data_IF_972374845654
#
_entry.id   IF_972374845654
#
_cell.length_a   1.000
_cell.length_b   1.000
_cell.length_c   1.000
_cell.angle_alpha   90.00
_cell.angle_beta   90.00
_cell.angle_gamma   90.00
#
_symmetry.space_group_name_H-M   'P 1'
#
loop_
_entity.id
_entity.type
_entity.pdbx_description
1 polymer ?
#
# COMPACT_ATOMS: atom_id res chain seq x y z
N UNK A 1 -14.55 -17.94 -2.37
CA UNK A 1 -13.87 -18.51 -3.71
C UNK A 1 -12.10 -18.56 -2.93
N UNK A 2 -11.39 -20.03 -3.40
CA UNK A 2 -10.39 -19.72 -2.54
C UNK A 2 -9.36 -19.31 -3.55
N UNK A 3 -8.09 -18.08 -3.22
CA UNK A 3 -6.95 -17.96 -4.01
C UNK A 3 -5.73 -18.31 -4.43
N UNK A 4 -4.94 -18.22 -5.25
CA UNK A 4 -3.49 -18.41 -5.19
C UNK A 4 -2.67 -18.31 -3.62
N UNK A 5 -3.36 -16.82 -3.70
CA UNK A 5 -2.70 -15.95 -2.31
C UNK A 5 -3.65 -16.52 -1.63
N UNK A 6 -4.46 -17.02 -1.01
CA UNK A 6 -4.79 -17.87 0.11
C UNK A 6 -4.62 -19.00 0.22
N UNK A 7 -4.07 -19.55 -0.60
CA UNK A 7 -4.21 -21.16 -0.56
C UNK A 7 -2.60 -21.34 -0.15
N UNK A 8 -1.97 -20.98 -1.25
CA UNK A 8 -0.51 -20.78 -1.24
C UNK A 8 0.57 -19.65 -1.52
N UNK A 9 0.22 -18.57 -0.37
CA UNK A 9 1.24 -16.97 -0.37
C UNK A 9 2.52 -17.04 -0.99
N UNK A 10 3.17 -18.12 -0.64
CA UNK A 10 4.87 -18.26 -1.05
C UNK A 10 4.88 -18.68 -2.58
N UNK A 11 3.87 -18.84 -3.45
CA UNK A 11 3.50 -18.93 -4.80
C UNK A 11 2.85 -17.85 -5.45
N UNK A 12 2.73 -17.04 -4.81
CA UNK A 12 1.31 -16.16 -5.37
C UNK A 12 2.57 -14.96 -5.54
N UNK A 13 2.47 -14.63 -6.87
CA UNK A 13 2.97 -13.40 -7.51
C UNK A 13 1.78 -12.01 -7.18
N UNK A 14 2.00 -10.96 -6.73
CA UNK A 14 1.09 -9.62 -6.83
C UNK A 14 1.45 -8.54 -7.37
N UNK A 15 0.77 -8.31 -8.42
CA UNK A 15 0.80 -6.97 -9.02
C UNK A 15 -0.05 -5.74 -9.09
N UNK A 16 0.03 -4.82 -9.48
CA UNK A 16 -0.88 -3.83 -9.81
C UNK A 16 -1.00 -3.60 -11.31
N UNK A 17 -0.10 -3.29 -11.97
CA UNK A 17 0.00 -2.98 -13.50
C UNK A 17 1.16 -3.93 -13.91
N UNK A 18 1.24 -4.23 -15.16
CA UNK A 18 2.13 -4.74 -15.79
C UNK A 18 2.34 -4.76 -17.45
N UNK A 19 3.15 -4.96 -17.91
CA UNK A 19 3.36 -4.62 -19.68
C UNK A 19 1.77 -5.15 -20.40
N UNK A 20 1.38 -6.01 -20.01
CA UNK A 20 -0.01 -6.97 -20.80
C UNK A 20 -1.03 -5.87 -20.45
N UNK A 21 -1.11 -5.61 -19.30
CA UNK A 21 -2.37 -4.79 -18.85
C UNK A 21 -2.09 -2.54 -19.01
N UNK A 22 -1.26 -2.44 -19.32
CA UNK A 22 -0.91 -1.11 -19.62
C UNK A 22 -2.02 -0.47 -20.92
N UNK A 23 -2.02 0.66 -21.32
CA UNK A 23 -2.64 1.01 -22.35
C UNK A 23 -2.63 0.74 -23.47
N UNK A 24 -3.50 0.49 -24.55
CA UNK A 24 -3.47 -0.37 -25.97
C UNK A 24 -3.12 -1.66 -25.69
N UNK A 25 -2.39 -2.48 -24.39
CA UNK A 25 -1.69 -3.78 -24.77
C UNK A 25 -3.16 -4.66 -24.70
N UNK A 26 -2.91 -6.15 -24.93
CA UNK A 26 -4.32 -7.03 -25.41
C UNK A 26 -4.87 -7.21 -24.50
N UNK A 27 -4.26 -7.00 -23.29
CA UNK A 27 -5.25 -7.40 -21.95
C UNK A 27 -5.53 -6.46 -20.63
N UNK A 28 -5.71 -4.66 -21.98
CA UNK A 28 -5.52 -3.49 -21.18
C UNK A 28 -6.38 -3.80 -19.86
N UNK A 29 -6.01 -2.86 -18.93
CA UNK A 29 -6.66 -2.93 -17.64
C UNK A 29 -5.76 -2.13 -16.42
N UNK A 30 -6.16 -1.19 -16.83
CA UNK A 30 -6.05 -0.05 -16.11
C UNK A 30 -6.22 0.20 -15.27
N UNK A 31 -5.55 0.70 -13.99
CA UNK A 31 -5.97 0.79 -12.66
C UNK A 31 -5.89 2.92 -12.69
N UNK A 32 -6.89 3.05 -12.22
CA UNK A 32 -7.18 4.23 -12.19
C UNK A 32 -5.74 5.28 -11.12
N UNK A 33 -4.74 6.35 -11.39
CA UNK A 33 -3.89 7.03 -10.67
C UNK A 33 -3.85 7.17 -9.64
N UNK A 34 -5.02 7.50 -9.30
CA UNK A 34 -5.31 7.90 -7.61
C UNK A 34 -4.96 7.17 -6.52
N UNK A 35 -5.90 5.86 -7.72
CA UNK A 35 -6.08 4.21 -6.61
C UNK A 35 -4.80 3.60 -6.72
N UNK A 36 -3.34 4.15 -7.36
CA UNK A 36 -2.50 2.93 -7.61
C UNK A 36 -1.76 3.15 -6.21
N UNK A 37 -1.24 4.04 -5.76
CA UNK A 37 -1.08 4.06 -4.32
C UNK A 37 -2.03 3.14 -3.01
N UNK A 38 -2.95 3.36 -3.55
CA UNK A 38 -3.61 2.57 -2.64
C UNK A 38 -3.26 1.17 -2.51
N UNK A 39 -3.35 0.67 -3.95
CA UNK A 39 -3.29 -0.77 -4.68
C UNK A 39 -1.93 -1.32 -4.07
N UNK A 40 -0.73 -0.43 -4.41
CA UNK A 40 0.86 -0.65 -4.29
C UNK A 40 0.72 -0.93 -2.46
N UNK A 41 0.37 -0.16 -2.03
CA UNK A 41 0.45 -0.20 -0.72
C UNK A 41 -0.35 -1.52 -0.01
N UNK A 42 -1.70 -2.08 -0.37
CA UNK A 42 -1.95 -3.84 -0.23
C UNK A 42 -0.83 -4.79 -0.55
N UNK A 43 -0.59 -4.94 -2.01
CA UNK A 43 0.80 -5.94 -2.17
C UNK A 43 1.92 -5.78 -1.87
N UNK A 44 2.53 -4.28 -1.11
CA UNK A 44 4.11 -4.20 -0.32
C UNK A 44 3.92 -4.17 0.93
N UNK A 45 3.01 -4.02 1.75
CA UNK A 45 2.73 -3.63 2.88
C UNK A 45 2.34 -4.94 4.29
N UNK A 46 1.46 -5.91 3.09
CA UNK A 46 0.86 -7.09 3.53
C UNK A 46 1.85 -8.26 3.61
N UNK A 47 1.73 -9.43 4.40
CA UNK A 47 2.43 -10.10 4.31
C UNK A 47 2.45 -10.97 3.29
N UNK A 48 1.32 -11.60 2.91
CA UNK A 48 1.29 -12.50 1.97
C UNK A 48 1.57 -12.21 1.05
N UNK A 49 1.87 -13.16 -0.22
CA UNK A 49 2.43 -12.83 -1.35
C UNK A 49 4.03 -12.11 -2.02
N UNK A 50 4.48 -12.09 -3.08
CA UNK A 50 5.41 -11.94 -3.64
C UNK A 50 5.08 -10.72 -4.61
N UNK A 51 5.13 -9.12 -4.19
CA UNK A 51 4.64 -8.36 -4.62
C UNK A 51 6.16 -7.82 -6.28
N UNK A 52 5.61 -7.56 -7.12
CA UNK A 52 6.27 -7.33 -8.07
C UNK A 52 5.78 -5.63 -8.50
N UNK A 53 6.69 -4.65 -8.65
CA UNK A 53 5.95 -3.65 -8.99
C UNK A 53 6.48 -2.56 -10.58
N UNK A 54 5.76 -2.80 -10.69
CA UNK A 54 5.57 -2.56 -12.27
C UNK A 54 6.71 -0.90 -12.74
N UNK A 55 7.93 -1.32 -13.74
CA UNK A 55 8.98 0.01 -13.98
C UNK A 55 8.27 0.62 -14.17
N UNK A 56 7.34 0.95 -15.31
CA UNK A 56 6.73 2.68 -15.75
C UNK A 56 6.00 3.10 -14.30
N UNK A 57 5.48 2.63 -13.50
CA UNK A 57 5.30 2.95 -12.32
C UNK A 57 5.69 3.49 -11.28
N UNK A 58 7.20 3.07 -11.42
CA UNK A 58 8.19 3.58 -10.67
C UNK A 58 8.66 4.59 -10.97
N UNK A 59 9.15 4.74 -12.04
CA UNK A 59 10.25 6.00 -13.27
C UNK A 59 9.23 6.81 -14.06
N UNK A 60 7.93 6.67 -14.45
CA UNK A 60 7.12 6.63 -15.85
C UNK A 60 7.53 6.13 -17.14
N UNK A 61 6.82 6.14 -17.99
CA UNK A 61 6.79 5.64 -19.36
C UNK A 61 6.36 6.70 -20.39
N UNK A 62 6.87 6.60 -21.34
CA UNK A 62 6.19 7.51 -22.77
C UNK A 62 6.43 6.54 -23.70
N UNK A 63 5.07 6.30 -24.81
CA UNK A 63 5.69 5.52 -26.03
C UNK A 63 4.56 5.90 -26.83
N UNK A 64 4.46 4.87 -27.95
CA UNK A 64 3.26 5.32 -28.96
C UNK A 64 3.21 3.85 -29.38
N UNK A 65 2.14 3.40 -29.96
CA UNK A 65 1.77 2.43 -30.08
C UNK A 65 0.14 2.68 -30.84
N UNK A 66 -0.22 1.29 -31.55
CA UNK A 66 -1.68 1.30 -32.16
C UNK A 66 -2.69 0.77 -31.25
N UNK A 67 -3.94 1.20 -31.56
CA UNK A 67 -5.21 1.22 -31.15
C UNK A 67 -5.44 0.10 -31.91
N UNK A 68 -7.14 -0.01 -31.04
CA UNK A 68 -7.63 -1.14 -31.91
C UNK A 68 -8.51 -1.02 -33.37
N UNK A 69 -8.62 0.24 -33.40
CA UNK A 69 -8.79 1.23 -34.61
C UNK A 69 -7.79 1.53 -35.57
N UNK A 70 -6.48 0.65 -35.20
CA UNK A 70 -5.19 0.62 -36.17
C UNK A 70 -5.09 2.17 -36.17
N UNK A 71 -4.71 3.44 -35.71
CA UNK A 71 -4.88 4.90 -35.23
C UNK A 71 -3.73 4.30 -34.07
N UNK A 72 -1.78 5.48 -34.78
CA UNK A 72 -1.57 5.19 -33.73
C UNK A 72 -1.67 6.49 -32.50
N UNK A 73 -1.66 6.30 -31.02
CA UNK A 73 -1.53 7.31 -30.10
C UNK A 73 -0.11 7.11 -29.18
N UNK A 74 -0.03 8.45 -28.57
CA UNK A 74 1.29 8.59 -27.80
C UNK A 74 0.33 8.62 -26.09
N UNK A 75 1.28 7.73 -25.64
CA UNK A 75 0.56 7.42 -24.44
C UNK A 75 1.60 7.68 -23.28
N UNK A 76 1.65 8.29 -22.38
CA UNK A 76 2.52 8.63 -20.97
C UNK A 76 1.77 8.09 -19.49
N UNK A 77 2.65 7.91 -18.88
CA UNK A 77 2.51 6.95 -17.93
C UNK A 77 3.10 7.75 -17.24
N UNK A 78 2.57 7.96 -15.84
CA UNK A 78 3.09 9.24 -14.72
C UNK A 78 3.82 8.04 -13.47
N UNK A 79 4.84 8.69 -12.95
CA UNK A 79 4.82 7.63 -11.79
C UNK A 79 4.07 7.87 -10.75
N UNK A 80 3.85 6.51 -10.06
CA UNK A 80 3.08 6.25 -8.74
C UNK A 80 3.26 7.72 -7.86
N UNK A 81 2.58 8.43 -7.48
CA UNK A 81 2.89 9.27 -5.72
C UNK A 81 3.44 8.08 -4.84
N UNK A 82 4.16 8.25 -4.27
CA UNK A 82 4.97 8.22 -2.91
C UNK A 82 5.19 6.37 -2.56
N UNK A 83 5.58 6.19 -3.93
CA UNK A 83 5.64 4.37 -3.78
C UNK A 83 7.20 4.44 -3.42
N UNK A 84 8.01 5.06 -3.91
CA UNK A 84 9.57 4.95 -2.90
C UNK A 84 8.97 5.27 -1.82
N UNK A 85 8.01 5.45 -0.95
CA UNK A 85 7.67 5.73 0.95
C UNK A 85 7.46 4.12 1.00
N UNK A 86 6.30 3.54 -0.05
CA UNK A 86 5.83 2.24 -0.05
C UNK A 86 6.94 1.35 0.32
N UNK A 87 7.81 1.44 -1.13
CA UNK A 87 9.39 0.55 -0.90
C UNK A 87 10.21 0.29 0.41
N UNK A 88 10.22 1.82 0.63
CA UNK A 88 10.78 2.21 2.08
C UNK A 88 10.31 1.35 3.48
N UNK A 89 8.99 1.69 3.35
CA UNK A 89 8.37 0.88 4.69
C UNK A 89 8.22 -0.70 4.11
N UNK A 90 8.11 -1.24 3.35
CA UNK A 90 8.35 -2.58 2.89
C UNK A 90 9.60 -2.79 3.74
N UNK A 91 10.50 -2.80 2.97
CA UNK A 91 12.23 -2.47 3.43
C UNK A 91 12.42 -2.56 4.98
N UNK A 92 11.99 -1.51 5.59
CA UNK A 92 12.37 -1.29 6.77
C UNK A 92 10.80 -1.38 8.36
N UNK A 93 9.77 -1.72 7.82
CA UNK A 93 8.93 -1.81 8.83
C UNK A 93 7.45 -2.86 8.41
N UNK A 94 7.42 -3.69 7.06
CA UNK A 94 6.68 -4.23 7.27
C UNK A 94 6.97 -6.11 7.47
N UNK A 95 7.23 -5.92 8.75
CA UNK A 95 7.78 -7.15 9.37
C UNK A 95 7.34 -7.74 10.60
N UNK A 96 7.21 -8.79 10.88
CA UNK A 96 6.68 -9.37 12.17
C UNK A 96 5.15 -10.04 12.13
N UNK A 97 4.38 -9.85 13.03
CA UNK A 97 2.82 -10.14 12.88
C UNK A 97 2.05 -9.25 12.51
N UNK A 98 1.08 -9.91 11.70
CA UNK A 98 0.13 -9.06 11.09
C UNK A 98 -1.20 -9.37 11.56
N UNK A 99 -1.84 -7.86 11.61
CA UNK A 99 -3.27 -7.96 12.43
C UNK A 99 -4.21 -7.28 11.42
N UNK A 100 -5.09 -7.75 10.71
CA UNK A 100 -6.63 -6.75 10.40
C UNK A 100 -7.37 -6.41 10.27
N UNK A 101 -7.71 -5.29 9.71
CA UNK A 101 -8.94 -4.26 10.70
C UNK A 101 -9.89 -4.30 9.26
N UNK A 102 -10.78 -4.92 8.41
CA UNK A 102 -11.14 -5.30 7.37
C UNK A 102 -12.59 -5.15 7.86
N UNK A 103 -12.83 -4.76 8.07
CA UNK A 103 -14.31 -4.22 9.18
C UNK A 103 -15.41 -2.80 8.60
N UNK A 104 -14.98 -2.86 7.30
CA UNK A 104 -15.34 -1.07 6.86
C UNK A 104 -15.35 -1.54 5.35
N UNK A 105 -16.19 -1.42 4.58
CA UNK A 105 -16.07 -1.22 3.23
C UNK A 105 -15.28 -0.03 2.46
N UNK A 106 -15.21 1.11 2.90
CA UNK A 106 -14.25 2.07 2.39
C UNK A 106 -12.88 2.48 2.87
N UNK A 107 -12.75 1.95 4.08
CA UNK A 107 -11.83 1.80 5.10
C UNK A 107 -11.35 1.12 6.03
N UNK A 108 -10.20 0.81 5.27
CA UNK A 108 -9.40 -0.98 5.98
C UNK A 108 -7.72 -0.44 6.33
N UNK A 109 -7.62 -0.99 7.46
CA UNK A 109 -6.34 -1.32 7.92
C UNK A 109 -5.56 -2.34 8.44
N UNK A 110 -4.27 -2.50 8.52
CA UNK A 110 -3.48 -3.26 9.16
C UNK A 110 -2.50 -2.71 9.67
N UNK A 111 -2.25 -4.07 10.80
CA UNK A 111 -0.65 -3.47 11.15
C UNK A 111 0.51 -4.50 11.36
N UNK A 112 1.86 -4.29 10.88
CA UNK A 112 2.97 -5.19 11.27
C UNK A 112 3.75 -4.89 12.96
N UNK A 113 3.88 -6.14 13.38
CA UNK A 113 4.11 -5.35 14.79
C UNK A 113 5.56 -5.18 14.71
N UNK A 114 6.33 -5.30 13.97
CA UNK A 114 7.74 -5.67 13.34
C UNK A 114 8.46 -7.32 14.19
N UNK A 115 9.75 -7.42 14.47
CA UNK A 115 10.60 -8.34 14.33
C UNK A 115 11.78 -7.44 15.67
N UNK A 116 13.20 -8.40 15.64
CA UNK A 116 13.90 -7.73 16.86
C UNK A 116 15.02 -6.75 16.08
N UNK A 117 14.95 -7.19 14.82
CA UNK A 117 16.04 -6.20 13.65
C UNK A 117 14.57 -5.17 12.70
N UNK A 118 13.85 -4.99 12.60
CA UNK A 118 12.67 -4.01 12.19
C UNK A 118 11.60 -3.37 13.22
N UNK A 119 11.84 -2.35 13.34
CA UNK A 119 10.05 -1.28 13.41
C UNK A 119 8.73 -2.08 12.76
N UNK A 120 7.87 -1.98 13.54
CA UNK A 120 6.53 -2.17 12.85
C UNK A 120 6.02 -0.73 11.90
N UNK A 121 5.36 -0.77 11.27
CA UNK A 121 3.91 0.15 10.90
C UNK A 121 2.24 -0.11 10.91
N UNK A 122 1.69 0.86 11.06
CA UNK A 122 0.44 0.58 11.18
C UNK A 122 -0.06 1.12 9.78
N UNK A 123 -0.89 0.90 9.20
CA UNK A 123 -1.47 0.70 7.39
C UNK A 123 -3.09 1.72 7.57
N UNK A 124 -3.00 2.77 7.35
CA UNK A 124 -5.11 3.08 6.91
C UNK A 124 -4.67 3.49 5.96
N UNK A 125 -5.76 2.84 4.89
CA UNK A 125 -6.12 3.47 3.80
C UNK A 125 -7.40 3.56 3.68
N UNK A 126 -8.04 4.62 2.93
CA UNK A 126 -9.80 5.02 2.46
C UNK A 126 -9.64 5.16 0.91
N UNK A 127 -10.51 4.73 0.43
CA UNK A 127 -11.05 4.72 -1.16
C UNK A 127 -12.27 5.45 -1.12
N UNK A 128 -12.90 5.77 -0.13
CA UNK A 128 -13.47 7.25 0.08
C UNK A 128 -13.45 8.37 1.12
N UNK A 129 -14.31 8.62 2.20
CA UNK A 129 -14.01 10.18 2.60
C UNK A 129 -13.06 10.05 3.88
N UNK A 130 -12.69 10.83 4.32
CA UNK A 130 -11.37 10.47 6.02
C UNK A 130 -11.35 9.46 6.41
N UNK A 131 -11.07 8.35 6.95
CA UNK A 131 -10.70 7.56 7.65
C UNK A 131 -10.01 7.44 8.97
N UNK A 132 -10.19 6.41 9.86
CA UNK A 132 -9.58 6.16 10.98
C UNK A 132 -9.65 4.68 11.16
N UNK A 133 -8.99 4.06 11.68
CA UNK A 133 -8.30 2.57 12.58
C UNK A 133 -8.14 2.71 13.90
N UNK A 134 -8.99 2.30 15.10
CA UNK A 134 -8.52 2.13 16.19
C UNK A 134 -7.28 0.63 16.35
N UNK A 135 -5.90 0.64 15.95
CA UNK A 135 -5.54 -0.70 15.53
C UNK A 135 -4.41 -1.08 17.19
N UNK A 136 -4.25 -2.35 17.12
CA UNK A 136 -2.71 -2.55 18.24
C UNK A 136 -1.72 -2.67 16.67
N UNK A 137 -0.83 -2.29 17.75
CA UNK A 137 0.58 -2.49 16.73
C UNK A 137 1.31 -3.34 17.75
N UNK A 138 1.36 -3.44 19.20
CA UNK A 138 1.84 -4.00 20.08
C UNK A 138 2.59 -3.67 21.24
N UNK A 139 2.36 -4.01 22.43
CA UNK A 139 2.89 -3.44 23.76
C UNK A 139 4.23 -3.04 23.73
N UNK A 140 5.14 -3.47 22.82
CA UNK A 140 6.67 -3.02 22.85
C UNK A 140 6.53 -1.54 22.52
N UNK A 141 5.52 -0.88 22.00
CA UNK A 141 5.38 0.59 21.48
C UNK A 141 4.32 1.39 22.40
N UNK A 142 3.99 0.76 23.41
CA UNK A 142 3.56 1.49 24.83
C UNK A 142 4.11 2.69 25.00
N UNK A 143 3.19 4.33 24.88
CA UNK A 143 3.71 5.55 25.47
C UNK A 143 4.86 5.99 24.06
N UNK A 144 5.03 5.08 22.82
CA UNK A 144 5.62 5.64 21.35
C UNK A 144 4.62 6.52 20.93
N UNK A 145 5.54 7.61 20.17
CA UNK A 145 4.87 8.07 18.85
C UNK A 145 5.12 7.34 18.04
N UNK A 146 4.05 7.76 16.50
CA UNK A 146 3.90 7.35 15.43
C UNK A 146 3.99 8.83 14.74
N UNK A 147 3.69 8.74 13.10
CA UNK A 147 4.06 9.32 12.69
C UNK A 147 3.74 8.66 11.14
N UNK A 148 2.99 9.71 10.33
CA UNK A 148 2.75 9.45 9.02
C UNK A 148 3.88 9.36 7.93
N UNK A 149 4.80 8.16 7.08
CA UNK A 149 5.77 8.09 6.58
C UNK A 149 5.05 8.46 5.02
N UNK A 150 3.77 8.73 4.52
CA UNK A 150 3.37 8.85 4.04
C UNK A 150 3.28 10.48 3.88
N UNK A 151 3.72 11.33 4.64
CA UNK A 151 3.64 12.48 4.84
C UNK A 151 2.43 13.38 4.65
N UNK A 152 0.86 12.58 4.18
CA UNK A 152 -0.30 12.77 4.18
C UNK A 152 -1.01 13.19 5.43
N UNK A 153 -0.73 13.10 7.10
CA UNK A 153 -1.08 13.65 7.37
C UNK A 153 -0.14 14.04 8.60
N UNK A 154 0.08 15.20 9.64
CA UNK A 154 1.08 15.69 10.19
C UNK A 154 0.69 15.57 11.42
N UNK A 155 -0.19 14.65 12.01
CA UNK A 155 -0.87 14.37 13.53
C UNK A 155 0.18 13.84 13.89
N UNK A 156 0.32 13.30 15.39
CA UNK A 156 1.28 12.43 16.10
C UNK A 156 0.16 11.42 16.40
N UNK A 157 0.48 9.75 16.19
CA UNK A 157 -0.91 9.21 16.91
C UNK A 157 0.53 8.39 18.19
N UNK A 158 -0.12 8.64 19.88
CA UNK A 158 0.23 8.15 20.84
C UNK A 158 -0.14 6.83 20.90
N UNK A 159 0.61 5.65 21.34
CA UNK A 159 0.09 4.67 21.28
C UNK A 159 0.45 4.49 23.26
N UNK A 160 -1.02 3.98 23.53
CA UNK A 160 -1.70 3.85 24.77
C UNK A 160 -0.52 2.21 25.59
N UNK A 161 -0.74 2.14 26.59
CA UNK A 161 -0.29 0.98 27.27
C UNK A 161 -0.59 -0.08 26.75
N UNK A 162 -1.35 -0.69 26.57
CA UNK A 162 -2.17 -1.80 25.98
C UNK A 162 -1.48 -2.35 24.56
N UNK A 163 -0.67 -0.92 24.03
CA UNK A 163 -0.29 -0.97 22.80
C UNK A 163 -1.18 -0.42 21.40
N UNK A 164 -2.08 -0.14 21.15
CA UNK A 164 -3.38 0.06 20.06
C UNK A 164 -3.05 2.04 20.19
N UNK A 165 -2.96 2.32 18.94
CA UNK A 165 -2.96 3.57 18.28
C UNK A 165 -4.53 3.95 17.53
N UNK A 166 -5.07 5.27 17.38
CA UNK A 166 -6.31 5.26 16.63
C UNK A 166 -5.52 6.25 15.03
N UNK A 167 -5.06 5.35 14.41
CA UNK A 167 -4.64 6.01 12.97
C UNK A 167 -5.57 6.06 11.92
N UNK A 168 -4.90 7.48 11.33
CA UNK A 168 -5.72 7.97 10.31
C UNK A 168 -5.20 7.89 8.56
N UNK A 169 -6.26 7.95 7.47
CA UNK A 169 -5.87 7.97 6.34
C UNK A 169 -6.49 9.15 5.47
N UNK A 170 -6.87 10.31 5.01
CA UNK A 170 -7.25 10.89 3.96
C UNK A 170 -8.19 10.13 2.98
N UNK A 171 -8.84 10.95 2.83
CA UNK A 171 -10.05 10.67 1.95
C UNK A 171 -8.93 10.25 0.19
N UNK A 172 -9.67 9.17 -0.29
CA UNK A 172 -8.88 8.66 -1.31
C UNK A 172 -7.26 8.01 -0.97
N UNK A 173 -6.98 7.91 -0.26
CA UNK A 173 -5.35 7.95 -0.54
C UNK A 173 -4.87 6.91 1.35
N UNK A 174 -3.58 6.76 1.50
CA UNK A 174 -3.04 5.33 1.90
C UNK A 174 -2.24 6.19 3.17
N UNK A 175 -1.89 5.83 4.36
CA UNK A 175 -1.11 6.37 5.40
C UNK A 175 -0.27 5.34 6.04
N UNK A 176 1.32 5.48 6.14
CA UNK A 176 1.74 4.22 6.70
C UNK A 176 2.32 5.07 7.64
N UNK A 177 1.78 4.64 9.21
CA UNK A 177 2.20 5.07 10.55
C UNK A 177 3.52 4.27 10.79
N UNK A 178 4.89 5.16 11.32
CA UNK A 178 5.81 4.32 12.49
C UNK A 178 6.38 4.94 13.12
N UNK A 179 7.05 4.39 14.08
CA UNK A 179 7.49 5.14 15.41
C UNK A 179 8.23 6.06 14.82
N UNK A 180 8.15 7.22 15.57
CA UNK A 180 8.67 8.64 15.63
C UNK A 180 10.28 8.15 16.78
N UNK A 181 11.29 8.32 15.44
CA UNK A 181 12.89 8.64 16.14
C UNK A 181 13.12 9.62 16.68
#
# INVERSE_FOLDING_TARGET
>A
NETLMSVMPEKAVTVVANHDTQPLQALEATVENWFKTIAYSLILLREKGYPCVFYADLYGAHYKDKGRDGKEYEIWLAKVDGIENLLRARSLHAYGMQRDYMDHANCIGWTREGDNDHSGCAVVLSNGDNGNKNMEIGKRYAGKKFIDMMEKNPAEVQINNDGWGNFFAPAGSVSVWIEKQ
#
